data_IF_108498733880
#
_entry.id   IF_108498733880
#
_cell.length_a   1.000
_cell.length_b   1.000
_cell.length_c   1.000
_cell.angle_alpha   90.00
_cell.angle_beta   90.00
_cell.angle_gamma   90.00
#
_symmetry.space_group_name_H-M   'P 1'
#
loop_
_entity.id
_entity.type
_entity.pdbx_description
1 polymer ?
#
# COMPACT_ATOMS: atom_id res chain seq x y z
N UNK A 1 -10.85 20.93 -21.09
CA UNK A 1 -11.65 19.02 -20.26
C UNK A 1 -10.45 18.66 -19.39
N UNK A 2 -10.41 19.43 -17.94
CA UNK A 2 -9.60 19.42 -17.16
C UNK A 2 -9.02 17.91 -17.19
N UNK A 3 -7.90 18.02 -16.30
CA UNK A 3 -7.08 16.30 -16.81
C UNK A 3 -7.47 15.62 -15.23
N UNK A 4 -7.92 16.30 -13.87
CA UNK A 4 -7.85 16.09 -12.65
C UNK A 4 -9.14 15.39 -12.67
N UNK A 5 -10.26 15.01 -13.22
CA UNK A 5 -11.23 14.07 -13.01
C UNK A 5 -10.84 12.83 -13.32
N UNK A 6 -9.86 12.42 -13.96
CA UNK A 6 -9.38 10.83 -13.95
C UNK A 6 -9.17 10.77 -12.95
N UNK A 7 -10.14 9.62 -12.47
CA UNK A 7 -9.71 8.55 -11.14
C UNK A 7 -9.35 7.43 -11.68
N UNK A 8 -8.24 6.99 -10.58
CA UNK A 8 -7.41 5.81 -10.64
C UNK A 8 -7.86 4.96 -9.60
N UNK A 9 -7.83 3.23 -9.85
CA UNK A 9 -7.70 2.45 -8.57
C UNK A 9 -6.39 1.91 -8.67
N UNK A 10 -5.61 2.28 -7.43
CA UNK A 10 -4.56 1.22 -6.66
C UNK A 10 -4.67 0.59 -5.56
N UNK A 11 -3.74 -0.44 -5.25
CA UNK A 11 -4.03 -1.16 -4.24
C UNK A 11 -2.55 -1.16 -3.17
N UNK A 12 -2.80 -1.00 -2.24
CA UNK A 12 -1.15 -0.61 -0.89
C UNK A 12 -1.35 -2.29 -0.61
N UNK A 13 -0.94 -3.14 -0.76
CA UNK A 13 -0.50 -4.44 0.17
C UNK A 13 0.30 -4.68 1.14
N UNK A 14 0.03 -5.34 2.11
CA UNK A 14 1.16 -6.13 3.54
C UNK A 14 1.23 -7.22 2.97
N UNK A 15 2.03 -7.70 2.81
CA UNK A 15 2.47 -9.39 2.91
C UNK A 15 2.04 -9.80 4.30
N UNK A 16 1.78 -11.21 4.30
CA UNK A 16 1.36 -11.78 5.62
C UNK A 16 2.47 -12.19 6.27
N UNK A 17 3.78 -12.49 6.06
CA UNK A 17 5.12 -12.32 6.42
C UNK A 17 5.12 -11.01 7.40
N UNK A 18 5.31 -9.84 6.86
CA UNK A 18 5.49 -8.98 7.43
C UNK A 18 4.20 -8.58 8.29
N UNK A 19 3.03 -8.91 7.91
CA UNK A 19 1.93 -8.74 8.85
C UNK A 19 2.22 -9.41 10.45
N UNK A 20 2.45 -10.92 9.81
CA UNK A 20 2.79 -11.52 10.90
C UNK A 20 4.37 -11.13 12.22
N UNK A 21 4.70 -11.01 11.40
CA UNK A 21 6.38 -10.20 12.36
C UNK A 21 5.90 -8.78 12.80
N UNK A 22 5.33 -8.14 12.46
CA UNK A 22 4.42 -6.89 13.10
C UNK A 22 3.43 -6.67 12.93
N UNK A 23 2.38 -7.15 13.52
CA UNK A 23 0.76 -7.24 13.78
C UNK A 23 0.51 -6.53 13.51
N UNK A 24 1.07 -4.87 14.26
CA UNK A 24 0.42 -3.66 14.29
C UNK A 24 0.83 -2.99 13.37
N UNK A 25 1.16 -2.93 12.24
CA UNK A 25 1.67 -2.51 11.06
C UNK A 25 -0.12 -2.63 10.19
N UNK A 26 -1.22 -3.24 10.46
CA UNK A 26 -1.95 -3.11 9.75
C UNK A 26 -2.72 -1.48 10.32
N UNK A 27 -3.13 -1.88 11.56
CA UNK A 27 -3.93 -0.72 12.23
C UNK A 27 -2.89 0.77 11.94
N UNK A 28 -1.78 0.55 11.39
CA UNK A 28 -1.04 1.89 11.37
C UNK A 28 -1.18 2.31 10.25
N UNK A 29 -0.91 1.17 9.29
CA UNK A 29 -1.36 1.86 7.84
C UNK A 29 -2.71 2.32 7.43
N UNK A 30 -3.67 1.83 8.24
CA UNK A 30 -5.36 1.98 8.33
C UNK A 30 -5.42 3.42 8.91
N UNK A 31 -4.52 3.86 9.74
CA UNK A 31 -4.55 5.08 10.41
C UNK A 31 -3.61 6.06 9.70
N UNK A 32 -2.51 5.82 9.34
CA UNK A 32 -1.99 6.84 8.06
C UNK A 32 -2.84 7.16 6.90
N UNK A 33 -3.56 6.33 5.72
CA UNK A 33 -4.21 6.18 4.99
C UNK A 33 -5.85 6.91 5.09
N UNK A 34 -5.71 6.77 6.50
CA UNK A 34 -6.97 7.97 6.88
C UNK A 34 -6.49 8.92 6.96
N UNK A 35 -5.41 9.38 7.65
CA UNK A 35 -4.82 10.57 8.02
C UNK A 35 -4.67 11.57 6.66
N UNK A 36 -4.16 10.45 5.47
CA UNK A 36 -3.61 11.26 4.29
C UNK A 36 -4.77 11.49 3.56
N UNK A 37 -5.57 10.78 3.83
CA UNK A 37 -7.21 11.20 3.41
C UNK A 37 -7.62 12.39 3.56
N UNK A 38 -7.62 13.10 5.05
CA UNK A 38 -8.29 14.13 5.35
C UNK A 38 -7.18 15.32 5.16
N UNK A 39 -6.02 15.27 4.47
CA UNK A 39 -4.53 16.16 4.13
C UNK A 39 -5.18 16.18 2.87
N UNK A 40 -5.72 15.23 1.90
CA UNK A 40 -5.38 15.47 0.60
C UNK A 40 -7.09 14.76 0.15
N UNK A 41 -8.03 15.47 0.00
CA UNK A 41 -9.36 14.74 -0.14
C UNK A 41 -9.27 13.66 -1.61
N UNK A 42 -8.54 13.99 -2.69
CA UNK A 42 -7.77 13.44 -4.22
C UNK A 42 -7.73 11.60 -3.64
N UNK A 43 -7.18 11.55 -2.99
CA UNK A 43 -6.88 10.24 -1.84
C UNK A 43 -8.29 9.64 -1.50
N UNK A 44 -8.33 8.24 -1.82
CA UNK A 44 -9.45 7.39 -0.71
C UNK A 44 -9.20 6.43 -0.68
N UNK A 45 -9.54 5.67 0.49
CA UNK A 45 -9.93 4.03 0.55
C UNK A 45 -11.11 3.53 0.31
N UNK A 46 -11.41 2.99 -0.98
CA UNK A 46 -12.69 2.16 -1.37
C UNK A 46 -12.77 0.88 -0.66
N UNK A 47 -12.15 -0.03 -0.51
CA UNK A 47 -12.15 -1.52 -0.13
C UNK A 47 -11.32 -1.34 0.67
N UNK A 48 -11.01 -2.19 1.94
CA UNK A 48 -10.13 -3.25 2.82
C UNK A 48 -10.53 -4.37 2.73
N UNK A 49 -9.21 -5.69 2.31
CA UNK A 49 -10.10 -6.93 2.22
C UNK A 49 -8.60 -7.66 2.26
N UNK A 50 -8.40 -9.02 3.10
CA UNK A 50 -7.56 -10.15 3.21
C UNK A 50 -7.46 -11.19 2.12
N UNK A 51 -6.43 -11.00 1.34
CA UNK A 51 -6.39 -12.29 0.14
C UNK A 51 -6.64 -13.38 1.06
N UNK A 52 -7.43 -14.74 0.73
CA UNK A 52 -7.84 -15.72 1.37
C UNK A 52 -6.26 -16.57 0.67
N UNK A 53 -6.02 -16.60 -0.69
CA UNK A 53 -4.73 -17.33 -1.32
C UNK A 53 -3.38 -16.89 -0.55
N UNK A 54 -2.79 -16.28 -0.41
CA UNK A 54 -1.95 -14.83 -0.07
C UNK A 54 -1.58 -14.55 1.24
N UNK A 55 -2.83 -14.50 2.02
CA UNK A 55 -2.75 -13.87 3.60
C UNK A 55 -2.65 -12.23 3.44
N UNK A 56 -2.60 -11.63 2.22
CA UNK A 56 -2.35 -10.20 1.98
C UNK A 56 -3.20 -9.20 2.15
N UNK A 57 -2.98 -8.32 3.29
CA UNK A 57 -4.39 -7.22 3.52
C UNK A 57 -3.86 -6.17 2.59
N UNK A 58 -5.00 -5.96 2.01
CA UNK A 58 -4.96 -5.30 0.56
C UNK A 58 -6.00 -4.08 1.01
N UNK A 59 -5.30 -2.84 0.84
CA UNK A 59 -6.16 -1.46 0.84
C UNK A 59 -6.82 -1.09 -1.00
N UNK A 60 -7.96 -1.35 -1.30
CA UNK A 60 -7.87 -0.64 -2.53
C UNK A 60 -8.12 1.15 -2.42
N UNK A 61 -7.36 1.88 -3.15
CA UNK A 61 -7.48 3.17 -3.20
C UNK A 61 -7.82 3.76 -4.29
N UNK A 62 -8.80 4.52 -4.26
CA UNK A 62 -8.92 5.59 -5.83
C UNK A 62 -8.05 6.99 -5.25
N UNK A 63 -7.33 7.43 -6.21
CA UNK A 63 -6.87 8.39 -6.41
C UNK A 63 -6.78 9.54 -7.29
N UNK A 64 -6.69 10.84 -7.89
CA UNK A 64 -6.50 10.81 -9.16
C UNK A 64 -5.26 10.75 -10.13
N UNK A 65 -5.58 11.19 -10.97
CA UNK A 65 -4.22 10.86 -11.99
C UNK A 65 -2.70 11.75 -11.75
N UNK A 66 -2.70 12.88 -10.79
CA UNK A 66 -1.63 13.46 -10.88
C UNK A 66 -1.41 13.30 -9.62
N UNK A 67 -1.80 12.23 -8.55
CA UNK A 67 -1.31 11.82 -7.59
C UNK A 67 0.07 11.19 -7.37
N UNK A 68 1.17 11.51 -6.78
CA UNK A 68 2.48 10.47 -6.52
C UNK A 68 1.92 9.20 -5.07
N UNK A 69 1.29 8.36 -5.65
CA UNK A 69 1.10 6.97 -5.01
C UNK A 69 2.66 6.76 -4.72
N UNK A 70 3.71 6.74 -5.13
CA UNK A 70 4.82 6.64 -4.46
C UNK A 70 5.55 7.76 -3.69
N UNK A 71 5.11 8.88 -3.55
CA UNK A 71 5.46 9.14 -2.36
C UNK A 71 4.66 9.08 -0.88
N UNK A 72 3.75 8.89 -1.15
CA UNK A 72 2.41 8.20 -0.21
C UNK A 72 3.45 7.04 0.34
N UNK A 73 3.80 6.63 -0.61
CA UNK A 73 4.33 4.93 0.15
C UNK A 73 5.40 5.55 0.81
N UNK A 74 5.93 6.25 0.29
CA UNK A 74 7.53 6.29 0.79
C UNK A 74 7.15 7.16 2.17
N UNK A 75 6.01 8.35 2.13
CA UNK A 75 5.98 8.61 3.63
C UNK A 75 5.49 7.59 4.74
N UNK A 76 4.69 6.01 4.11
CA UNK A 76 4.21 5.74 5.16
C UNK A 76 5.27 4.87 5.61
N UNK A 77 6.15 4.52 4.92
CA UNK A 77 7.52 3.73 4.98
C UNK A 77 8.13 4.39 6.36
N UNK A 78 7.66 5.88 6.80
CA UNK A 78 8.43 6.56 7.78
C UNK A 78 7.87 5.66 9.27
N UNK A 79 6.57 5.42 8.78
CA UNK A 79 5.98 5.25 10.36
C UNK A 79 5.56 3.72 10.85
N UNK A 80 6.29 3.11 9.61
CA UNK A 80 6.44 1.52 10.02
C UNK A 80 7.66 1.02 10.43
N UNK A 81 7.61 -0.05 10.30
CA UNK A 81 9.57 -0.92 10.71
C UNK A 81 9.77 -0.89 9.59
N UNK A 82 11.21 -1.07 8.95
CA UNK A 82 11.74 -1.34 8.16
C UNK A 82 11.46 -2.28 6.71
N UNK A 83 10.95 -2.06 5.93
CA UNK A 83 9.99 -2.87 4.59
C UNK A 83 10.70 -2.48 3.25
N UNK A 84 10.78 -3.60 2.21
CA UNK A 84 10.43 -3.37 1.17
C UNK A 84 9.71 -2.98 0.19
N UNK A 85 9.47 -2.57 -0.77
CA UNK A 85 8.16 -2.30 -1.26
C UNK A 85 8.21 -2.41 -2.60
N UNK A 86 7.45 -3.53 -3.00
CA UNK A 86 7.36 -4.34 -4.53
C UNK A 86 6.03 -3.46 -4.90
N UNK A 87 6.25 -3.18 -6.64
CA UNK A 87 5.43 -2.48 -7.41
C UNK A 87 5.22 -3.59 -7.90
N UNK A 88 3.83 -4.05 -8.83
CA UNK A 88 3.24 -5.28 -9.96
C UNK A 88 2.65 -3.91 -10.49
N UNK A 89 2.77 -4.42 -11.56
CA UNK A 89 1.79 -3.29 -12.83
C UNK A 89 0.57 -3.75 -12.91
N UNK A 90 0.02 -5.33 -12.83
CA UNK A 90 -0.90 -6.05 -12.58
C UNK A 90 -1.05 -7.05 -11.14
N UNK A 91 -2.09 -6.67 -10.42
CA UNK A 91 -2.08 -7.74 -9.20
C UNK A 91 -3.09 -8.64 -9.20
N UNK A 92 -3.48 -9.66 -8.84
CA UNK A 92 -4.57 -11.02 -8.97
C UNK A 92 -5.97 -9.99 -9.58
N UNK A 93 -5.70 -8.72 -9.05
CA UNK A 93 -7.35 -7.92 -9.55
C UNK A 93 -7.53 -7.31 -10.34
N UNK A 94 -6.25 -7.39 -11.46
CA UNK A 94 -5.55 -6.77 -11.99
C UNK A 94 -5.45 -4.67 -12.04
N UNK A 95 -5.00 -4.71 -10.90
CA UNK A 95 -4.56 -3.16 -10.27
C UNK A 95 -3.57 -2.95 -10.14
N UNK A 96 -2.76 -1.71 -10.35
CA UNK A 96 -1.47 -1.25 -9.82
C UNK A 96 -1.54 -1.98 -8.21
N UNK A 97 -0.25 -2.61 -8.03
CA UNK A 97 -0.11 -2.79 -6.51
C UNK A 97 1.10 -2.47 -5.82
N UNK A 98 1.07 -1.96 -4.95
CA UNK A 98 2.58 -1.32 -3.97
C UNK A 98 2.17 -2.47 -3.00
N UNK A 99 3.09 -3.68 -2.88
CA UNK A 99 3.30 -4.61 -1.98
C UNK A 99 4.35 -4.12 -0.68
N UNK A 100 4.10 -3.98 0.48
CA UNK A 100 4.95 -3.72 1.93
C UNK A 100 5.42 -5.02 2.01
N UNK A 101 6.55 -5.12 2.16
CA UNK A 101 7.37 -6.67 2.68
C UNK A 101 8.30 -6.66 3.27
N UNK A 102 8.73 -7.59 4.39
CA UNK A 102 9.87 -7.81 5.09
C UNK A 102 11.18 -7.62 4.49
N UNK A 103 11.92 -6.84 4.67
CA UNK A 103 13.18 -6.32 4.29
C UNK A 103 13.89 -8.17 4.31
N UNK A 104 14.28 -8.37 2.66
CA UNK A 104 15.38 -9.72 2.79
C UNK A 104 16.64 -9.52 3.81
N UNK A 105 16.75 -9.52 4.63
CA UNK A 105 17.70 -9.75 5.59
C UNK A 105 18.83 -10.84 4.28
N UNK A 106 19.48 -9.79 3.89
CA UNK A 106 20.73 -11.36 2.77
C UNK A 106 21.07 -11.91 4.02
N UNK A 107 21.34 -13.48 3.56
CA UNK A 107 21.63 -14.46 4.22
C UNK A 107 22.89 -14.34 3.73
N UNK A 108 23.78 -13.77 4.42
CA UNK A 108 25.28 -14.23 4.62
C UNK A 108 25.77 -15.41 4.20
N UNK A 109 25.78 -15.92 3.15
CA UNK A 109 25.98 -17.46 2.94
C UNK A 109 27.94 -16.79 2.61
N UNK A 110 28.26 -17.84 3.66
CA UNK A 110 30.04 -18.18 3.82
C UNK A 110 30.26 -18.34 5.23
#
# INVERSE_FOLDING_TARGET
MDRSDIKQLVEIGVSHRYAQTHGWVINAITGFLSAYYMEDPRFRVTRRFQELETGVHVWVCEIEATMSIERMVKRLQLDIPPANVHHAEASTSGLSRYTIDLVETAREAG
#
